data_IF_130239705228
#
_entry.id   IF_130239705228
#
_cell.length_a   1.000
_cell.length_b   1.000
_cell.length_c   1.000
_cell.angle_alpha   90.00
_cell.angle_beta   90.00
_cell.angle_gamma   90.00
#
_symmetry.space_group_name_H-M   'P 1'
#
loop_
_entity.id
_entity.type
_entity.pdbx_description
1 polymer ?
#
# COMPACT_ATOMS: atom_id res chain seq x y z
N UNK A 1 -22.27 -11.30 -13.09
CA UNK A 1 -21.75 -10.17 -12.04
C UNK A 1 -21.22 -10.27 -10.99
N UNK A 2 -21.98 -11.88 -10.46
CA UNK A 2 -21.29 -12.10 -8.92
C UNK A 2 -20.04 -12.95 -9.25
N UNK A 3 -19.61 -13.60 -10.38
CA UNK A 3 -18.59 -14.12 -10.74
C UNK A 3 -17.08 -12.96 -10.48
N UNK A 4 -17.51 -12.07 -11.50
CA UNK A 4 -16.34 -11.10 -11.42
C UNK A 4 -15.81 -10.11 -10.17
N UNK A 5 -17.35 -10.54 -9.07
CA UNK A 5 -17.11 -9.79 -7.58
C UNK A 5 -16.11 -10.66 -6.75
N UNK A 6 -16.43 -11.80 -6.71
CA UNK A 6 -15.70 -13.35 -6.67
C UNK A 6 -14.07 -13.01 -6.69
N UNK A 7 -14.14 -12.52 -8.24
CA UNK A 7 -12.19 -12.56 -8.62
C UNK A 7 -11.67 -11.12 -8.35
N UNK A 8 -12.48 -10.10 -8.44
CA UNK A 8 -11.81 -8.94 -8.15
C UNK A 8 -11.52 -9.15 -6.14
N UNK A 9 -12.52 -9.71 -5.12
CA UNK A 9 -12.14 -9.75 -3.58
C UNK A 9 -10.79 -9.82 -3.24
N UNK A 10 -9.95 -10.54 -3.81
CA UNK A 10 -8.49 -10.33 -3.53
C UNK A 10 -8.01 -8.86 -3.57
N UNK A 11 -8.04 -8.38 -4.56
CA UNK A 11 -7.69 -7.04 -4.88
C UNK A 11 -8.17 -5.94 -3.91
N UNK A 12 -9.46 -6.13 -3.83
CA UNK A 12 -10.08 -5.13 -2.70
C UNK A 12 -9.85 -5.39 -1.40
N UNK A 13 -9.56 -6.31 -0.83
CA UNK A 13 -8.96 -7.10 0.30
C UNK A 13 -7.88 -6.53 0.66
N UNK A 14 -6.84 -6.06 -0.51
CA UNK A 14 -5.52 -5.86 -0.27
C UNK A 14 -5.15 -3.94 -0.29
N UNK A 15 -5.80 -3.69 -1.09
CA UNK A 15 -6.39 -2.16 -1.29
C UNK A 15 -6.83 -1.47 -0.01
N UNK A 16 -7.64 -2.35 0.34
CA UNK A 16 -8.22 -1.75 1.91
C UNK A 16 -7.30 -2.26 2.94
N UNK A 17 -6.32 -3.12 2.89
CA UNK A 17 -5.65 -3.19 3.95
C UNK A 17 -4.82 -2.05 4.08
N UNK A 18 -4.24 -2.03 2.08
CA UNK A 18 -2.67 -0.62 2.29
C UNK A 18 -3.66 0.73 2.58
N UNK A 19 -5.13 0.81 2.81
CA UNK A 19 -5.66 2.12 2.83
C UNK A 19 -6.26 2.48 4.24
N UNK A 20 -5.92 1.05 5.01
CA UNK A 20 -6.12 1.27 6.82
C UNK A 20 -4.95 1.08 7.49
N UNK A 21 -4.05 0.96 6.52
CA UNK A 21 -1.84 0.39 7.24
C UNK A 21 -1.98 1.44 8.24
N UNK A 22 -2.34 2.47 8.16
CA UNK A 22 -2.04 3.98 9.03
C UNK A 22 -2.81 3.23 10.78
N UNK A 23 -3.62 2.62 10.92
CA UNK A 23 -4.82 2.24 11.98
C UNK A 23 -4.79 0.83 12.41
N UNK A 24 -4.00 0.14 11.75
CA UNK A 24 -3.23 -1.56 11.75
C UNK A 24 -2.35 -1.76 12.75
N UNK A 25 -2.26 -2.41 13.71
CA UNK A 25 -0.93 -3.06 13.95
C UNK A 25 -0.57 -3.99 13.18
N UNK A 26 0.80 -3.17 13.16
CA UNK A 26 1.74 -4.98 12.08
C UNK A 26 2.44 -5.79 13.46
N UNK A 27 3.22 -6.33 13.36
CA UNK A 27 4.18 -7.60 13.95
C UNK A 27 4.44 -7.06 15.26
N UNK A 28 4.88 -5.81 14.93
CA UNK A 28 5.90 -5.26 16.25
C UNK A 28 4.77 -4.25 17.60
N UNK A 29 3.61 -4.37 16.85
CA UNK A 29 2.53 -3.94 17.66
C UNK A 29 2.26 -2.02 17.45
N UNK A 30 2.71 -1.74 16.86
CA UNK A 30 2.74 0.04 15.81
C UNK A 30 2.21 -0.30 14.83
N UNK A 31 1.28 0.36 14.16
CA UNK A 31 0.71 0.76 12.96
C UNK A 31 1.75 0.19 12.08
N UNK A 32 1.33 -0.67 10.75
CA UNK A 32 2.05 -0.65 9.72
C UNK A 32 2.82 0.60 9.27
N UNK A 33 1.97 1.80 8.93
CA UNK A 33 2.75 2.82 8.70
C UNK A 33 2.62 4.23 10.16
N UNK A 34 3.98 4.15 10.43
CA UNK A 34 4.15 4.75 11.87
C UNK A 34 5.35 5.86 11.88
N UNK A 35 5.16 6.98 12.45
CA UNK A 35 5.97 7.75 12.75
C UNK A 35 6.81 7.24 13.28
N UNK A 36 6.87 6.22 14.44
CA UNK A 36 8.10 5.49 15.75
C UNK A 36 7.72 3.73 15.88
N UNK A 37 8.55 3.52 14.75
CA UNK A 37 8.66 1.90 14.87
C UNK A 37 9.93 1.92 15.49
N UNK A 38 10.66 0.92 16.23
CA UNK A 38 11.53 0.78 17.51
C UNK A 38 12.19 0.05 16.57
N UNK A 39 13.70 0.61 16.32
CA UNK A 39 14.86 0.25 15.83
C UNK A 39 16.22 0.07 16.82
N UNK A 40 16.82 -0.89 17.60
CA UNK A 40 17.43 -0.94 18.39
C UNK A 40 18.83 -0.93 17.76
N UNK A 41 19.30 -0.60 18.80
CA UNK A 41 20.99 -0.42 18.27
C UNK A 41 21.97 -1.97 18.07
N UNK A 42 21.52 -2.85 18.68
CA UNK A 42 22.10 -4.06 18.87
C UNK A 42 20.78 -5.07 18.34
N UNK A 43 21.89 -5.85 17.63
CA UNK A 43 21.36 -7.61 16.90
C UNK A 43 20.13 -8.03 17.69
N UNK A 44 20.70 -7.80 18.96
CA UNK A 44 19.68 -8.68 20.16
C UNK A 44 18.86 -7.95 20.51
N UNK A 45 17.95 -7.12 20.52
CA UNK A 45 16.96 -6.17 20.71
C UNK A 45 17.76 -5.17 21.71
N UNK A 46 18.74 -5.21 22.14
CA UNK A 46 19.16 -4.48 23.58
C UNK A 46 19.76 -3.27 23.10
N UNK A 47 19.36 -1.92 24.15
CA UNK A 47 20.02 -0.78 23.32
C UNK A 47 19.02 0.55 22.98
N UNK A 48 19.88 1.71 22.80
CA UNK A 48 18.97 2.72 22.47
C UNK A 48 17.93 2.68 21.64
N UNK A 49 16.69 2.43 21.93
CA UNK A 49 15.76 2.63 20.59
C UNK A 49 15.58 3.76 19.83
N UNK A 50 15.90 3.66 18.59
CA UNK A 50 15.61 4.75 17.66
C UNK A 50 14.20 4.76 17.01
N UNK A 51 13.62 5.74 16.98
CA UNK A 51 12.45 5.25 16.22
C UNK A 51 12.68 6.01 14.82
N UNK A 52 12.30 4.94 14.07
CA UNK A 52 12.13 5.19 12.55
C UNK A 52 10.97 5.47 12.16
N UNK A 53 10.67 6.51 11.18
CA UNK A 53 9.51 6.70 10.44
C UNK A 53 9.32 5.98 8.88
N UNK A 54 8.52 5.54 8.95
CA UNK A 54 7.96 4.72 8.03
C UNK A 54 6.39 5.52 6.73
N UNK A 55 6.34 6.65 7.53
CA UNK A 55 5.33 7.51 7.44
C UNK A 55 5.34 8.81 7.14
N UNK A 56 5.40 9.51 5.59
CA UNK A 56 5.84 10.83 5.49
C UNK A 56 4.62 11.56 5.68
N UNK A 57 4.52 12.64 6.01
CA UNK A 57 3.22 13.67 5.97
C UNK A 57 3.73 15.11 5.66
N UNK A 58 3.70 15.90 4.49
CA UNK A 58 4.33 16.89 4.20
C UNK A 58 3.31 18.19 5.00
N UNK A 59 4.38 19.11 5.29
CA UNK A 59 3.41 20.00 6.30
C UNK A 59 3.10 21.13 4.69
N UNK A 60 1.63 21.41 4.82
CA UNK A 60 1.30 22.58 3.08
C UNK A 60 1.07 23.79 3.89
N UNK A 61 1.83 24.75 4.03
CA UNK A 61 1.61 26.14 4.19
C UNK A 61 2.99 26.93 4.18
N UNK A 62 2.39 28.14 4.75
CA UNK A 62 3.59 29.47 4.87
C UNK A 62 3.89 29.57 6.69
N UNK A 63 5.71 29.47 6.00
CA UNK A 63 6.33 29.26 7.67
C UNK A 63 5.46 29.87 8.75
N UNK A 64 5.16 28.84 9.65
CA UNK A 64 4.72 29.73 10.71
C UNK A 64 3.07 29.07 10.71
N UNK A 65 2.35 28.42 9.75
CA UNK A 65 1.25 27.90 10.10
C UNK A 65 1.49 26.72 8.69
N UNK A 66 1.59 25.46 9.46
CA UNK A 66 1.97 24.75 8.45
C UNK A 66 0.79 23.60 9.14
N UNK A 67 -0.13 23.25 8.11
CA UNK A 67 -1.20 22.32 8.10
C UNK A 67 -0.44 20.96 7.27
N UNK A 68 -1.16 19.86 8.01
CA UNK A 68 -0.39 17.99 7.34
C UNK A 68 -1.35 18.41 6.20
N UNK A 69 -0.73 17.46 5.14
CA UNK A 69 -1.00 17.65 4.17
C UNK A 69 -2.40 16.62 3.85
N UNK A 70 -3.77 17.03 3.28
CA UNK A 70 -4.75 16.48 3.89
C UNK A 70 -5.44 15.70 2.01
N UNK A 71 -4.29 15.61 1.22
CA UNK A 71 -4.63 14.80 -0.25
C UNK A 71 -4.47 13.32 -0.31
N UNK A 72 -5.14 13.29 -1.62
CA UNK A 72 -4.31 11.59 -1.53
C UNK A 72 -2.84 11.30 -1.17
N UNK A 73 -2.71 10.14 -0.01
CA UNK A 73 -1.65 9.23 0.24
C UNK A 73 -0.71 8.21 -1.48
N UNK A 74 0.75 8.07 -1.34
CA UNK A 74 0.73 7.58 -2.50
C UNK A 74 1.96 6.68 -1.63
N UNK A 75 2.24 5.21 -2.07
CA UNK A 75 3.01 4.54 -1.57
C UNK A 75 4.11 3.65 -2.51
N UNK A 76 5.25 3.94 -1.92
CA UNK A 76 6.53 3.05 -2.14
C UNK A 76 7.01 1.97 -1.75
N UNK A 77 6.55 0.71 -2.23
CA UNK A 77 7.38 -0.57 -2.01
C UNK A 77 8.25 -1.43 -2.43
N UNK A 78 9.27 -1.73 -1.74
CA UNK A 78 10.15 -3.04 -2.27
C UNK A 78 9.71 -4.30 -2.65
N UNK A 79 8.87 -4.85 -3.30
CA UNK A 79 8.67 -5.80 -3.92
C UNK A 79 9.58 -7.09 -4.54
N UNK A 80 10.69 -6.81 -4.34
CA UNK A 80 11.73 -8.26 -4.89
C UNK A 80 11.99 -9.06 -4.01
N UNK A 81 11.94 -8.73 -2.62
CA UNK A 81 12.16 -10.21 -2.00
C UNK A 81 11.30 -11.22 -1.71
N UNK A 82 11.37 -12.24 -1.23
CA UNK A 82 10.43 -13.43 -0.97
C UNK A 82 9.15 -12.92 -0.15
N UNK A 83 9.21 -12.19 0.75
CA UNK A 83 8.64 -11.67 1.49
C UNK A 83 7.94 -10.40 1.33
N UNK A 84 6.72 -10.05 0.71
CA UNK A 84 6.03 -8.77 0.40
C UNK A 84 5.95 -8.17 1.15
N UNK A 85 5.55 -6.45 1.31
CA UNK A 85 5.03 -5.92 2.33
C UNK A 85 3.81 -6.30 2.58
N UNK A 86 2.57 -6.11 1.65
CA UNK A 86 1.55 -6.82 2.33
C UNK A 86 1.41 -8.45 1.36
N UNK A 87 0.98 -9.43 2.33
CA UNK A 87 0.71 -10.85 1.95
C UNK A 87 -0.77 -11.16 1.62
N UNK A 88 -1.36 -11.24 1.05
CA UNK A 88 -1.96 -12.33 0.49
C UNK A 88 -2.58 -13.94 0.96
N UNK A 89 -3.20 -14.09 1.99
CA UNK A 89 -3.38 -15.79 2.19
C UNK A 89 -4.36 -16.18 1.73
N UNK A 90 -4.37 -16.60 0.57
CA UNK A 90 -5.53 -17.78 0.53
C UNK A 90 -5.45 -19.13 1.06
N UNK A 91 -7.01 -19.14 1.94
CA UNK A 91 -7.09 -20.40 2.09
C UNK A 91 -8.24 -21.46 1.74
N UNK A 92 -9.39 -20.42 0.84
CA UNK A 92 -9.88 -21.36 0.19
C UNK A 92 -10.85 -20.68 -1.34
N UNK A 93 -10.08 -21.24 -2.63
CA UNK A 93 -10.27 -20.61 -3.97
C UNK A 93 -12.01 -20.39 -3.51
N UNK A 94 -12.15 -19.76 -4.46
CA UNK A 94 -13.90 -18.90 -4.46
C UNK A 94 -14.50 -20.26 -5.20
N UNK A 95 -15.12 -21.23 -4.04
CA UNK A 95 -16.01 -22.64 -4.55
C UNK A 95 -17.76 -22.12 -4.71
N UNK A 96 -18.21 -22.13 -6.01
CA UNK A 96 -19.82 -22.18 -5.85
C UNK A 96 -20.49 -23.16 -5.79
N UNK A 97 -21.23 -22.90 -4.53
CA UNK A 97 -21.98 -23.79 -3.82
C UNK A 97 -23.55 -23.00 -4.44
N UNK A 98 -24.47 -24.27 -4.61
CA UNK A 98 -25.48 -24.54 -4.66
C UNK A 98 -26.50 -25.80 -3.83
N UNK A 99 -27.70 -25.14 -3.41
CA UNK A 99 -28.63 -26.53 -2.71
C UNK A 99 -29.00 -26.32 -3.73
N UNK A 100 -29.57 -27.15 -4.36
CA UNK A 100 -30.47 -28.15 -5.17
C UNK A 100 -30.70 -29.24 -4.84
N UNK A 101 -31.00 -30.24 -3.62
CA UNK A 101 -31.54 -31.11 -3.11
C UNK A 101 -32.80 -30.66 -2.75
N UNK A 102 -33.78 -31.51 -3.75
CA UNK A 102 -35.07 -31.34 -3.36
C UNK A 102 -35.96 -32.00 -2.46
N UNK A 103 -34.89 -32.77 -1.29
CA UNK A 103 -35.44 -33.50 -0.44
C UNK A 103 -35.24 -31.93 0.70
N UNK A 104 -34.35 -31.30 1.31
CA UNK A 104 -34.19 -30.39 1.89
C UNK A 104 -34.21 -28.95 1.41
N UNK A 105 -35.02 -28.27 2.38
CA UNK A 105 -34.88 -26.82 2.06
C UNK A 105 -35.97 -25.94 0.92
N UNK A 106 -35.68 -24.30 1.00
CA UNK A 106 -36.70 -23.83 -0.47
C UNK A 106 -37.18 -24.23 -1.49
N UNK A 107 -35.97 -25.01 -1.91
CA UNK A 107 -36.09 -25.69 -2.99
C UNK A 107 -37.32 -26.41 -3.57
N UNK A 108 -37.81 -27.25 -2.80
CA UNK A 108 -38.77 -28.34 -2.42
C UNK A 108 -40.30 -27.41 -2.57
N UNK A 109 -40.37 -26.64 -0.83
CA UNK A 109 -41.62 -25.69 -0.64
C UNK A 109 -42.34 -24.25 -1.42
N UNK A 110 -40.97 -23.78 -1.93
CA UNK A 110 -41.26 -22.47 -2.57
C UNK A 110 -40.16 -22.47 -3.81
N UNK A 111 -39.91 -23.81 -4.64
CA UNK A 111 -39.46 -23.07 -5.79
C UNK A 111 -37.90 -22.82 -5.95
N UNK A 112 -37.23 -22.56 -5.36
CA UNK A 112 -36.31 -21.75 -4.86
C UNK A 112 -35.06 -22.16 -5.37
N UNK A 113 -34.14 -21.77 -5.89
CA UNK A 113 -32.65 -22.52 -5.76
C UNK A 113 -31.88 -21.86 -5.04
N UNK A 114 -30.82 -22.01 -3.91
CA UNK A 114 -30.25 -20.88 -3.52
C UNK A 114 -29.04 -21.28 -3.84
N UNK A 115 -27.97 -20.43 -4.34
CA UNK A 115 -26.75 -19.93 -5.08
C UNK A 115 -25.74 -19.02 -3.99
N UNK A 116 -24.69 -19.51 -4.09
CA UNK A 116 -23.85 -19.01 -2.98
C UNK A 116 -22.45 -19.30 -3.66
N UNK A 117 -21.08 -18.23 -2.92
CA UNK A 117 -19.67 -18.27 -3.46
C UNK A 117 -19.31 -18.10 -2.30
N UNK A 118 -18.08 -19.27 -1.81
CA UNK A 118 -17.56 -19.14 -0.74
C UNK A 118 -16.44 -19.35 -1.27
N UNK A 119 -15.61 -18.18 -0.59
CA UNK A 119 -14.11 -18.09 -0.27
C UNK A 119 -13.76 -18.03 1.36
N UNK A 120 -12.04 -18.36 1.12
CA UNK A 120 -12.11 -17.89 2.68
C UNK A 120 -10.24 -17.29 2.58
N UNK A 121 -9.88 -15.96 2.85
CA UNK A 121 -9.19 -15.39 2.80
C UNK A 121 -8.35 -14.28 3.71
N UNK A 122 -7.39 -14.22 3.91
CA UNK A 122 -6.66 -12.83 4.89
C UNK A 122 -5.74 -12.04 3.92
N UNK A 123 -5.69 -10.97 4.70
CA UNK A 123 -3.81 -10.54 4.20
C UNK A 123 -3.61 -9.93 5.77
N UNK A 124 -1.79 -9.82 5.30
CA UNK A 124 -1.72 -9.58 6.36
C UNK A 124 -0.25 -8.79 5.86
N UNK A 125 0.21 -7.79 7.09
CA UNK A 125 1.55 -6.91 6.83
C UNK A 125 3.07 -7.37 7.04
N UNK A 126 3.89 -7.25 5.62
CA UNK A 126 5.19 -7.85 6.02
C UNK A 126 5.82 -6.91 6.92
N UNK A 127 7.08 -7.01 6.22
CA UNK A 127 7.68 -6.01 7.24
C UNK A 127 7.80 -4.47 6.71
N UNK A 128 7.20 -3.50 7.97
CA UNK A 128 7.38 -1.87 7.04
C UNK A 128 8.71 -1.66 6.90
N UNK A 129 9.68 -1.62 7.32
CA UNK A 129 10.77 -1.64 6.22
C UNK A 129 10.94 -1.28 4.97
N UNK A 130 9.85 -2.26 4.64
CA UNK A 130 9.79 -2.59 2.91
C UNK A 130 8.84 -1.45 2.19
N UNK A 131 8.10 -0.53 3.32
CA UNK A 131 7.20 0.23 2.56
C UNK A 131 7.44 1.42 2.90
N UNK A 132 6.79 3.05 1.95
CA UNK A 132 6.80 3.90 2.70
C UNK A 132 5.44 4.69 2.14
N UNK A 133 4.95 5.38 3.02
CA UNK A 133 3.88 6.26 2.61
C UNK A 133 3.91 7.47 2.40
N UNK A 134 3.52 8.38 1.42
CA UNK A 134 4.08 9.40 1.20
C UNK A 134 2.66 10.45 1.15
N UNK A 135 2.09 11.07 2.38
CA UNK A 135 0.83 12.26 2.10
C UNK A 135 1.43 13.40 1.69
N UNK A 136 1.91 13.25 0.50
CA UNK A 136 2.40 14.60 -0.32
C UNK A 136 2.22 15.08 -1.52
N UNK A 137 2.10 15.65 -2.09
CA UNK A 137 1.79 16.20 -3.54
C UNK A 137 3.08 14.85 -4.67
N UNK A 138 2.58 14.58 -6.00
CA UNK A 138 3.64 13.44 -6.11
C UNK A 138 4.39 14.51 -6.81
N UNK A 139 5.47 14.47 -6.86
CA UNK A 139 6.74 15.14 -7.54
C UNK A 139 7.83 14.38 -7.97
N UNK A 140 9.12 14.73 -8.61
CA UNK A 140 10.22 14.21 -8.84
C UNK A 140 10.91 13.84 -7.87
N UNK A 141 10.96 15.23 -6.82
CA UNK A 141 11.95 15.34 -5.29
C UNK A 141 11.41 14.80 -4.60
N UNK A 142 9.78 14.45 -4.44
CA UNK A 142 9.56 13.80 -3.06
C UNK A 142 9.28 12.54 -3.29
N UNK A 143 9.50 12.18 -4.35
CA UNK A 143 9.81 10.37 -5.42
C UNK A 143 11.30 10.19 -4.76
N UNK A 144 12.48 10.67 -5.05
CA UNK A 144 13.49 10.77 -4.51
C UNK A 144 13.53 10.63 -2.96
N UNK A 145 13.15 11.57 -1.80
CA UNK A 145 13.28 11.02 -0.95
C UNK A 145 12.41 10.23 -0.67
N UNK A 146 11.43 9.34 -0.54
CA UNK A 146 10.82 8.32 -0.42
C UNK A 146 11.84 7.04 -1.03
N UNK A 147 12.64 7.50 -1.92
CA UNK A 147 13.54 6.29 -2.35
C UNK A 147 14.22 6.15 -1.45
N UNK A 148 15.25 7.52 -1.20
CA UNK A 148 16.28 7.37 -0.18
C UNK A 148 15.80 6.83 1.10
N UNK A 149 14.45 7.35 1.80
CA UNK A 149 14.02 6.83 2.86
C UNK A 149 14.30 5.45 3.12
N UNK A 150 13.78 4.99 2.01
CA UNK A 150 13.62 3.24 1.74
C UNK A 150 15.38 2.95 2.07
N UNK A 151 15.49 3.00 0.95
CA UNK A 151 17.42 2.81 0.84
C UNK A 151 18.13 3.59 1.94
N UNK A 152 17.95 4.38 2.67
CA UNK A 152 18.91 4.45 3.93
C UNK A 152 18.46 3.48 5.40
N UNK A 153 17.08 2.85 5.37
CA UNK A 153 17.16 1.96 6.18
C UNK A 153 17.88 0.98 6.72
N UNK A 154 18.02 0.70 8.09
CA UNK A 154 18.88 0.08 8.45
C UNK A 154 18.24 -1.18 9.50
N UNK A 155 18.70 -2.55 9.87
CA UNK A 155 18.04 -3.36 10.37
C UNK A 155 18.33 -3.01 11.84
N UNK A 156 18.21 -3.52 13.03
CA UNK A 156 19.12 -3.73 13.86
C UNK A 156 20.37 -4.15 13.96
N UNK A 157 21.43 -3.33 14.74
CA UNK A 157 22.90 -2.97 14.83
C UNK A 157 23.44 -2.31 13.54
N UNK A 158 22.80 -2.06 13.05
CA UNK A 158 23.42 -0.81 12.16
C UNK A 158 23.36 -0.90 10.67
N UNK A 159 23.04 -2.65 10.22
CA UNK A 159 23.23 -3.12 8.98
C UNK A 159 22.44 -2.87 8.08
N UNK A 160 22.52 -1.99 6.99
CA UNK A 160 21.97 -2.05 6.46
C UNK A 160 20.90 -2.77 5.28
N UNK A 161 20.13 -2.68 5.16
CA UNK A 161 18.94 -3.67 4.65
C UNK A 161 19.43 -4.07 3.14
N UNK A 162 19.64 -2.19 1.72
CA UNK A 162 19.88 -2.95 0.78
C UNK A 162 18.41 -3.30 0.07
N UNK A 163 17.92 -2.60 0.62
CA UNK A 163 16.40 -2.22 0.30
C UNK A 163 16.60 -1.84 -1.43
N UNK A 164 15.29 -2.21 -2.19
CA UNK A 164 15.19 -1.36 -3.53
C UNK A 164 13.81 -1.21 -3.69
N UNK A 165 13.34 -0.01 -3.75
CA UNK A 165 12.15 0.47 -4.30
C UNK A 165 11.56 -0.36 -5.84
N UNK A 166 10.53 -0.96 -5.90
CA UNK A 166 10.08 -1.98 -7.39
C UNK A 166 8.72 -1.51 -7.84
N UNK A 167 7.75 -1.20 -6.77
CA UNK A 167 6.83 -0.60 -6.83
C UNK A 167 6.09 0.65 -6.41
N UNK A 168 5.52 1.17 -7.41
CA UNK A 168 4.75 1.78 -6.94
C UNK A 168 3.45 2.16 -7.06
N UNK A 169 2.37 2.20 -6.20
CA UNK A 169 1.37 2.32 -5.72
C UNK A 169 0.51 3.77 -5.42
N UNK A 170 -0.67 4.03 -6.42
CA UNK A 170 -1.10 5.06 -6.78
C UNK A 170 -3.17 4.81 -6.81
N UNK A 171 -3.44 6.00 -5.91
CA UNK A 171 -4.96 6.24 -5.80
C UNK A 171 -5.29 6.78 -7.40
N UNK A 172 -6.36 6.49 -8.28
CA UNK A 172 -6.84 6.91 -9.22
C UNK A 172 -6.80 7.92 -9.82
N UNK A 173 -7.39 9.12 -8.58
CA UNK A 173 -7.01 10.43 -8.60
C UNK A 173 -5.58 10.82 -9.22
N UNK A 174 -4.61 9.87 -8.27
CA UNK A 174 -2.77 10.41 -9.21
C UNK A 174 -2.71 9.40 -10.21
N UNK A 175 -3.42 8.62 -11.05
CA UNK A 175 -2.82 7.96 -11.92
C UNK A 175 -2.18 8.94 -13.31
N UNK A 176 -3.07 9.73 -13.33
CA UNK A 176 -2.13 10.97 -14.62
C UNK A 176 -0.84 11.59 -14.20
N UNK A 177 -1.00 11.96 -12.80
CA UNK A 177 0.13 12.55 -12.53
C UNK A 177 1.30 11.02 -12.58
N UNK A 178 1.19 9.92 -12.57
CA UNK A 178 2.49 8.86 -11.94
C UNK A 178 2.32 8.36 -13.07
N UNK A 179 1.44 8.10 -14.07
CA UNK A 179 2.15 8.12 -15.39
C UNK A 179 2.68 8.72 -16.45
N UNK A 180 2.47 10.62 -16.23
CA UNK A 180 3.56 11.40 -16.39
C UNK A 180 4.94 11.22 -15.90
N UNK A 181 4.32 11.18 -15.00
CA UNK A 181 5.91 10.87 -14.40
C UNK A 181 6.70 9.56 -14.33
N UNK A 182 6.45 8.62 -14.80
CA UNK A 182 7.28 7.02 -15.02
C UNK A 182 7.42 7.12 -16.15
N UNK A 183 6.39 7.25 -17.32
CA UNK A 183 6.33 7.17 -18.53
C UNK A 183 6.82 8.36 -19.61
N UNK A 184 6.75 9.47 -19.22
CA UNK A 184 7.45 10.81 -20.13
C UNK A 184 8.54 10.52 -20.27
N UNK A 185 9.09 10.39 -21.58
CA UNK A 185 10.86 10.60 -22.08
C UNK A 185 11.43 11.83 -21.55
N UNK A 186 10.40 12.98 -21.66
CA UNK A 186 11.05 14.21 -21.67
C UNK A 186 10.16 15.10 -20.29
N UNK A 187 10.37 15.51 -19.70
CA UNK A 187 10.03 16.69 -18.51
C UNK A 187 10.62 17.69 -18.61
N UNK A 188 9.61 18.66 -18.27
CA UNK A 188 10.08 20.64 -18.90
C UNK A 188 9.88 21.08 -17.37
N UNK A 189 11.71 21.02 -16.72
CA UNK A 189 12.21 21.67 -15.79
C UNK A 189 12.57 22.75 -16.37
N UNK A 190 12.40 24.17 -15.80
CA UNK A 190 12.82 25.36 -15.98
C UNK A 190 12.91 25.49 -17.64
N UNK A 191 11.98 25.39 -18.36
CA UNK A 191 11.64 25.47 -19.75
C UNK A 191 13.14 25.09 -21.06
N UNK A 192 13.83 23.77 -19.96
CA UNK A 192 14.74 23.05 -20.67
C UNK A 192 13.78 21.93 -21.06
N UNK A 193 14.22 21.03 -21.87
CA UNK A 193 13.59 19.91 -22.14
C UNK A 193 14.69 18.32 -21.26
N UNK A 194 14.05 18.12 -20.42
CA UNK A 194 15.19 17.22 -19.80
C UNK A 194 14.94 15.89 -19.47
N UNK A 195 15.85 15.01 -19.97
CA UNK A 195 16.10 13.46 -19.75
C UNK A 195 14.93 12.72 -18.48
N UNK A 196 13.78 12.23 -18.52
CA UNK A 196 13.34 11.96 -17.44
C UNK A 196 14.00 10.58 -16.48
N UNK A 197 14.75 10.97 -15.43
CA UNK A 197 16.08 10.10 -15.02
C UNK A 197 14.72 9.11 -14.34
N UNK A 198 13.39 8.97 -13.73
CA UNK A 198 12.47 8.17 -13.28
C UNK A 198 12.18 7.68 -14.04
N UNK A 199 12.24 7.56 -15.48
CA UNK A 199 11.53 6.44 -16.47
C UNK A 199 11.78 4.66 -16.41
N UNK A 200 10.58 4.23 -16.15
CA UNK A 200 10.94 2.82 -15.65
C UNK A 200 11.99 2.40 -14.88
N UNK A 201 12.11 3.21 -13.46
CA UNK A 201 12.38 3.01 -12.30
C UNK A 201 11.63 1.30 -11.46
N UNK A 202 10.04 1.71 -11.39
CA UNK A 202 9.52 1.59 -10.52
C UNK A 202 8.37 1.12 -11.71
N UNK A 203 7.37 -0.30 -11.26
CA UNK A 203 6.25 -0.64 -11.85
C UNK A 203 5.19 0.33 -11.18
N UNK A 204 4.11 1.12 -11.71
CA UNK A 204 2.82 1.67 -11.44
C UNK A 204 1.85 0.72 -11.24
N UNK A 205 1.34 0.52 -9.98
CA UNK A 205 0.34 0.06 -9.81
C UNK A 205 -1.12 0.76 -9.49
N UNK A 206 -2.11 1.03 -10.35
CA UNK A 206 -3.10 1.88 -10.18
C UNK A 206 -4.10 0.79 -9.02
N UNK A 207 -4.43 2.19 -8.02
CA UNK A 207 -4.86 0.70 -6.69
C UNK A 207 -6.99 1.34 -6.56
N UNK A 208 -7.31 1.16 -8.17
CA UNK A 208 -8.68 1.06 -8.44
C UNK A 208 -9.78 0.77 -7.57
N UNK A 209 -9.26 0.21 -6.35
CA UNK A 209 -10.48 -0.70 -5.01
C UNK A 209 -10.22 -0.05 -4.06
N UNK A 210 -8.80 0.74 -4.29
CA UNK A 210 -8.81 1.33 -2.80
C UNK A 210 -9.61 2.62 -2.44
N UNK A 211 -10.27 2.94 -1.35
CA UNK A 211 -11.27 3.79 -0.84
C UNK A 211 -11.09 4.94 -1.58
N UNK A 212 -11.56 5.99 -1.65
CA UNK A 212 -10.93 7.21 -2.15
C UNK A 212 -10.76 8.01 -0.32
N UNK A 213 -9.48 8.66 -0.28
CA UNK A 213 -8.93 9.05 0.86
C UNK A 213 -10.70 10.02 1.07
N UNK A 214 -11.34 9.96 1.88
CA UNK A 214 -12.18 10.80 2.46
C UNK A 214 -11.46 11.95 3.84
N UNK A 215 -11.65 13.08 3.41
CA UNK A 215 -11.16 14.64 3.88
C UNK A 215 -11.88 14.05 4.97
N UNK A 216 -10.98 13.63 6.24
CA UNK A 216 -11.44 13.74 7.58
C UNK A 216 -12.38 14.89 8.19
N UNK A 217 -13.59 14.60 7.70
CA UNK A 217 -15.05 15.48 8.41
C UNK A 217 -14.64 15.26 9.86
N UNK A 218 -14.47 16.62 10.58
CA UNK A 218 -14.36 16.50 11.85
C UNK A 218 -13.17 16.40 12.74
#
# INVERSE_FOLDING_TARGET
MRGRAAGCFPDELVFQALANADKTACYDGQNFFDTEHPVYEKVDGTGKMVPTSNLYTAKVGAAGSTTDYTGPGWYLMDCTRVIKPIIYQNRRNPELVMQADPKTGPTFTDNQIVFGASLRSNVGYGFWQMAQMMKAPLNGDMFWEAWQSITDRKADGGRPLGLRPSVLVVPPSLEKVATKLLERELTVDEGATTTNELKGKVSLVVANWMPAATAATV
#
